data_IF_740975463984
#
_entry.id   IF_740975463984
#
_cell.length_a   1.000
_cell.length_b   1.000
_cell.length_c   1.000
_cell.angle_alpha   90.00
_cell.angle_beta   90.00
_cell.angle_gamma   90.00
#
_symmetry.space_group_name_H-M   'P 1'
#
loop_
_entity.id
_entity.type
_entity.pdbx_description
1 polymer ?
#
# COMPACT_ATOMS: atom_id res chain seq x y z
N UNK A 1 -1.04 -14.87 -5.05
CA UNK A 1 -1.77 -13.06 -5.63
C UNK A 1 -1.97 -12.74 -4.24
N UNK A 2 -0.98 -11.65 -3.82
CA UNK A 2 -1.77 -10.44 -2.75
C UNK A 2 -2.42 -10.06 -3.30
N UNK A 3 -3.78 -9.48 -2.94
CA UNK A 3 -4.25 -8.52 -3.98
C UNK A 3 -3.80 -7.07 -3.10
N UNK A 4 -3.33 -6.17 -4.16
CA UNK A 4 -2.62 -5.08 -4.10
C UNK A 4 -3.31 -3.88 -4.78
N UNK A 5 -3.22 -2.24 -3.68
CA UNK A 5 -4.33 -1.81 -3.65
C UNK A 5 -4.00 -0.07 -3.86
N UNK A 6 -4.14 -0.03 -5.11
CA UNK A 6 -3.35 1.33 -5.34
C UNK A 6 -4.12 2.61 -5.05
N UNK A 7 -3.18 3.36 -4.14
CA UNK A 7 -4.09 5.07 -3.77
C UNK A 7 -3.37 5.93 -5.02
N UNK A 8 -4.58 6.63 -5.66
CA UNK A 8 -4.33 7.62 -6.73
C UNK A 8 -4.87 8.82 -6.31
N UNK A 9 -4.57 9.97 -6.63
CA UNK A 9 -5.48 11.30 -6.54
C UNK A 9 -4.29 12.23 -6.85
N UNK A 10 -4.89 13.59 -7.48
CA UNK A 10 -4.19 14.90 -7.77
C UNK A 10 -3.34 15.21 -6.61
N UNK A 11 -2.12 16.17 -6.65
CA UNK A 11 -0.93 16.17 -6.22
C UNK A 11 -1.47 17.50 -4.84
N UNK A 12 -0.64 16.81 -4.08
CA UNK A 12 -1.90 17.67 -2.69
C UNK A 12 -2.89 17.45 -1.64
N UNK A 13 -3.28 16.42 -2.26
CA UNK A 13 -5.25 15.84 -2.00
C UNK A 13 -4.99 15.25 -0.24
N UNK A 14 -3.92 15.17 0.07
CA UNK A 14 -3.65 13.85 1.32
C UNK A 14 -3.33 12.48 0.90
N UNK A 15 -2.90 12.59 0.01
CA UNK A 15 -2.39 10.82 -0.27
C UNK A 15 -1.56 10.09 0.49
N UNK A 16 -0.60 11.21 0.62
CA UNK A 16 0.93 10.56 1.21
C UNK A 16 0.42 10.50 2.80
N UNK A 17 -0.73 11.59 3.63
CA UNK A 17 -1.26 11.54 4.71
C UNK A 17 -2.10 10.29 5.23
N UNK A 18 -2.85 9.88 3.69
CA UNK A 18 -3.92 8.54 3.85
C UNK A 18 -2.63 7.60 3.93
N UNK A 19 -1.92 7.14 3.04
CA UNK A 19 -0.71 6.01 2.91
C UNK A 19 -0.25 5.76 4.89
N UNK A 20 0.57 6.82 5.17
CA UNK A 20 1.25 6.57 6.20
C UNK A 20 0.72 6.25 7.29
N UNK A 21 -1.39 7.40 7.18
CA UNK A 21 -2.22 6.68 8.82
C UNK A 21 -2.12 5.23 7.95
N UNK A 22 -2.84 4.45 6.79
CA UNK A 22 -3.24 3.15 6.65
C UNK A 22 -1.74 2.49 7.15
N UNK A 23 -0.45 2.20 6.84
CA UNK A 23 0.70 1.57 6.98
C UNK A 23 1.58 1.80 8.78
N UNK A 24 0.92 2.71 9.26
CA UNK A 24 1.75 3.14 10.49
C UNK A 24 3.00 3.44 10.15
N UNK A 25 3.76 3.78 9.46
CA UNK A 25 4.98 3.91 8.95
C UNK A 25 5.95 2.72 9.10
N UNK A 26 5.19 1.45 9.25
CA UNK A 26 6.60 0.36 9.20
C UNK A 26 6.34 -0.29 7.51
N UNK A 27 7.02 0.75 7.22
CA UNK A 27 7.73 0.47 5.59
C UNK A 27 8.53 -0.79 6.04
N UNK A 28 8.32 -1.75 6.01
CA UNK A 28 10.00 -3.16 5.79
C UNK A 28 10.74 -2.65 4.54
N UNK A 29 10.95 -2.01 4.53
CA UNK A 29 12.20 -1.34 3.63
C UNK A 29 13.39 -2.31 3.30
N UNK A 30 12.75 -3.77 2.84
CA UNK A 30 13.84 -4.37 2.60
C UNK A 30 14.66 -3.98 1.24
N UNK A 31 16.09 -3.48 2.05
CA UNK A 31 17.15 -2.68 1.31
C UNK A 31 18.14 -3.81 0.32
N UNK A 32 16.92 -3.69 -1.25
CA UNK A 32 17.95 -4.14 -2.23
C UNK A 32 18.67 -2.78 -2.97
N UNK A 33 20.17 -2.73 -2.87
CA UNK A 33 20.53 -2.20 -3.47
C UNK A 33 19.90 -1.62 -5.02
N UNK A 34 20.18 -0.82 -5.43
CA UNK A 34 19.76 -0.23 -6.92
C UNK A 34 18.32 0.09 -6.84
N UNK A 35 17.71 0.46 -5.70
CA UNK A 35 16.03 1.23 -6.33
C UNK A 35 16.00 2.53 -6.66
N UNK A 36 15.69 2.63 -8.02
CA UNK A 36 15.01 3.49 -9.14
C UNK A 36 13.59 3.24 -8.92
N UNK A 37 12.89 4.60 -8.20
CA UNK A 37 11.51 4.77 -8.96
C UNK A 37 10.81 3.55 -8.29
N UNK A 38 10.47 3.22 -7.10
CA UNK A 38 9.96 2.29 -6.31
C UNK A 38 8.70 2.69 -5.55
N UNK A 39 6.98 2.39 -6.12
CA UNK A 39 6.16 2.69 -5.19
C UNK A 39 6.37 2.91 -3.42
N UNK A 40 5.77 3.57 -2.91
CA UNK A 40 6.13 2.88 -1.21
C UNK A 40 4.88 2.05 -1.01
N UNK A 41 5.14 0.93 -0.67
CA UNK A 41 4.11 -0.24 -0.82
C UNK A 41 4.43 -0.43 0.69
N UNK A 42 3.40 -0.71 1.21
CA UNK A 42 2.61 -1.20 2.99
C UNK A 42 1.62 -1.91 2.92
N UNK A 43 2.00 -2.78 4.07
CA UNK A 43 1.21 -4.04 4.28
C UNK A 43 0.32 -4.19 5.54
N UNK A 44 -0.78 -4.14 5.07
CA UNK A 44 -1.74 -3.77 6.41
C UNK A 44 -2.69 -5.04 7.22
N UNK A 45 -2.46 -5.17 8.13
CA UNK A 45 -3.77 -6.23 8.42
C UNK A 45 -4.79 -6.12 8.63
N UNK A 46 -5.61 -6.82 8.10
CA UNK A 46 -7.25 -6.37 7.78
C UNK A 46 -7.75 -7.27 9.94
N UNK A 47 -8.06 -5.90 10.18
CA UNK A 47 -8.91 -6.07 11.55
C UNK A 47 -10.07 -7.22 11.50
N UNK A 48 -10.37 -7.98 11.98
CA UNK A 48 -11.47 -9.24 12.05
C UNK A 48 -11.36 -9.32 13.75
N UNK A 49 -12.68 -9.37 13.93
CA UNK A 49 -13.23 -9.65 15.06
C UNK A 49 -13.53 -11.10 15.11
N UNK A 50 -13.64 -11.95 14.20
CA UNK A 50 -14.16 -12.91 14.62
C UNK A 50 -12.57 -13.96 14.73
N UNK A 51 -11.57 -13.21 13.95
CA UNK A 51 -10.12 -13.91 14.18
C UNK A 51 -10.10 -14.47 15.51
N UNK A 52 -9.97 -13.51 16.81
CA UNK A 52 -9.53 -13.00 17.77
C UNK A 52 -10.82 -14.10 18.93
N UNK A 53 -11.97 -14.73 18.29
CA UNK A 53 -13.25 -15.35 18.92
C UNK A 53 -12.37 -16.72 18.62
N UNK A 54 -12.03 -16.86 17.55
CA UNK A 54 -11.61 -17.89 17.09
C UNK A 54 -10.67 -18.49 17.70
N UNK A 55 -9.37 -17.79 17.62
CA UNK A 55 -7.97 -17.82 18.59
C UNK A 55 -8.86 -18.25 20.26
N UNK A 56 -9.38 -17.63 20.89
CA UNK A 56 -10.34 -18.15 22.45
C UNK A 56 -10.38 -19.35 21.86
N UNK A 57 -11.45 -19.67 21.29
CA UNK A 57 -12.31 -21.05 21.31
C UNK A 57 -11.19 -22.23 20.97
N UNK A 58 -10.09 -22.38 20.01
CA UNK A 58 -9.23 -23.22 19.82
C UNK A 58 -8.07 -23.10 21.16
N UNK A 59 -7.78 -21.77 21.86
CA UNK A 59 -6.41 -21.63 22.45
C UNK A 59 -5.49 -21.59 21.68
N UNK A 60 -5.56 -20.62 20.92
CA UNK A 60 -4.25 -20.77 19.57
C UNK A 60 -3.47 -19.79 20.44
N UNK A 61 -1.79 -20.29 19.83
CA UNK A 61 -0.74 -19.55 19.98
C UNK A 61 -0.70 -18.31 19.62
N UNK A 62 -1.71 -17.87 18.25
CA UNK A 62 -0.53 -16.67 17.74
C UNK A 62 -2.10 -16.68 17.08
N UNK A 63 -2.45 -15.08 16.66
CA UNK A 63 -3.31 -14.83 14.86
C UNK A 63 -2.54 -14.37 14.05
N UNK A 64 -2.67 -14.99 13.01
CA UNK A 64 -2.39 -14.39 11.81
C UNK A 64 -3.45 -13.95 11.13
N UNK A 65 -3.31 -12.51 10.88
CA UNK A 65 -4.72 -11.29 10.17
C UNK A 65 -4.15 -12.22 8.58
N UNK A 66 -5.17 -11.59 7.95
CA UNK A 66 -5.08 -11.45 6.59
C UNK A 66 -4.53 -10.48 6.33
N UNK A 67 -3.91 -9.60 5.33
CA UNK A 67 -3.14 -8.74 5.09
C UNK A 67 -3.95 -8.24 3.24
N UNK A 68 -3.91 -6.65 3.52
CA UNK A 68 -4.02 -6.19 1.95
C UNK A 68 -2.57 -4.91 1.96
N UNK A 69 -1.96 -5.08 0.63
CA UNK A 69 -1.14 -4.24 0.23
C UNK A 69 -1.52 -2.68 -0.15
N UNK A 70 -1.23 -1.80 0.50
CA UNK A 70 -1.46 -0.77 -0.29
C UNK A 70 -0.17 0.03 -1.28
N UNK A 71 -0.45 0.30 -1.98
CA UNK A 71 0.94 1.03 -2.40
C UNK A 71 0.38 2.83 -3.09
N UNK A 72 1.62 3.66 -2.51
CA UNK A 72 1.42 4.66 -2.86
C UNK A 72 1.76 5.09 -4.43
N UNK A 73 0.79 5.48 -5.14
CA UNK A 73 1.10 6.05 -6.84
C UNK A 73 1.37 7.01 -6.72
N UNK A 74 1.97 7.91 -7.31
CA UNK A 74 2.87 9.40 -7.72
C UNK A 74 1.57 10.03 -8.32
N UNK A 75 1.37 11.16 -7.50
CA UNK A 75 0.27 11.92 -8.35
C UNK A 75 -0.11 11.94 -9.78
N UNK A 76 -1.17 11.97 -10.51
CA UNK A 76 -1.20 11.55 -12.10
C UNK A 76 -1.36 13.40 -12.30
N UNK A 77 -0.44 13.94 -12.87
CA UNK A 77 -0.78 15.24 -13.30
C UNK A 77 -1.07 15.08 -14.65
N UNK A 78 -2.00 16.08 -15.05
CA UNK A 78 -3.35 16.78 -15.89
C UNK A 78 -1.67 16.62 -17.08
N UNK A 79 -2.34 15.76 -18.46
CA UNK A 79 -1.09 15.47 -19.64
C UNK A 79 -0.31 13.98 -19.15
N UNK A 80 -0.39 13.62 -18.10
CA UNK A 80 0.01 12.17 -17.60
C UNK A 80 -0.05 11.14 -19.00
N UNK A 81 -0.97 10.99 -19.70
CA UNK A 81 -1.75 10.34 -21.19
C UNK A 81 -1.11 10.64 -22.52
N UNK A 82 -0.38 12.09 -22.39
CA UNK A 82 0.36 12.78 -23.80
C UNK A 82 1.71 12.50 -23.81
N UNK A 83 2.45 11.91 -22.30
CA UNK A 83 3.63 12.33 -22.61
C UNK A 83 4.47 13.38 -22.14
N UNK A 84 3.91 14.16 -21.49
CA UNK A 84 4.21 15.75 -20.71
C UNK A 84 4.58 15.14 -19.16
N UNK A 85 5.61 14.77 -18.82
CA UNK A 85 5.70 13.92 -17.65
C UNK A 85 6.14 12.52 -17.20
N UNK A 86 6.42 12.44 -16.19
CA UNK A 86 6.80 10.60 -15.60
C UNK A 86 5.28 10.09 -16.24
N UNK A 87 4.13 10.54 -16.22
CA UNK A 87 2.67 10.20 -16.70
C UNK A 87 2.71 9.01 -16.78
N UNK A 88 3.03 8.78 -18.48
CA UNK A 88 3.01 7.17 -19.01
C UNK A 88 3.74 6.09 -17.95
N UNK A 89 4.86 6.28 -17.34
CA UNK A 89 5.24 5.35 -16.48
C UNK A 89 4.32 4.42 -15.37
N UNK A 90 3.40 5.89 -14.66
CA UNK A 90 2.58 5.60 -14.21
C UNK A 90 0.98 4.62 -14.51
N UNK A 91 0.74 4.62 -15.80
CA UNK A 91 -0.74 4.21 -16.50
C UNK A 91 0.02 2.81 -17.09
N UNK A 92 1.43 2.54 -17.32
CA UNK A 92 1.42 1.45 -18.08
C UNK A 92 1.45 0.12 -17.25
N UNK A 93 0.92 0.24 -16.23
CA UNK A 93 0.68 -1.04 -15.41
C UNK A 93 -0.12 -1.51 -15.04
#
# INVERSE_FOLDING_TARGET
>A
MTLQIGIVGLPNVGKSTLFNALTKNDVLAANYPFATIEPNVGVVPVPDERLAALAEIFGSERELPASVEFVDIAGIVRGASVGEGLGNQFLAN
#
